data_IF_462059177404
#
_entry.id   IF_462059177404
#
_cell.length_a   1.000
_cell.length_b   1.000
_cell.length_c   1.000
_cell.angle_alpha   90.00
_cell.angle_beta   90.00
_cell.angle_gamma   90.00
#
_symmetry.space_group_name_H-M   'P 1'
#
loop_
_entity.id
_entity.type
_entity.pdbx_description
1 polymer ?
#
# COMPACT_ATOMS: atom_id res chain seq x y z
N UNK A 1 5.05 -2.43 -20.16
CA UNK A 1 4.15 -1.64 -20.79
C UNK A 1 4.11 -0.33 -19.84
N UNK A 2 2.73 -0.49 -18.45
CA UNK A 2 2.83 0.71 -18.15
C UNK A 2 3.99 1.52 -17.13
N UNK A 3 5.04 0.19 -16.63
CA UNK A 3 6.29 0.79 -16.02
C UNK A 3 7.40 1.55 -17.00
N UNK A 4 6.72 1.23 -18.01
CA UNK A 4 7.95 1.48 -19.39
C UNK A 4 7.25 2.94 -19.50
N UNK A 5 5.88 3.80 -19.79
CA UNK A 5 5.54 4.80 -19.72
C UNK A 5 5.70 5.80 -18.37
N UNK A 6 5.87 5.48 -17.07
CA UNK A 6 6.05 5.67 -16.20
C UNK A 6 7.82 6.58 -15.77
N UNK A 7 8.70 5.19 -16.12
CA UNK A 7 9.94 5.84 -16.42
C UNK A 7 10.27 6.74 -17.76
N UNK A 8 9.66 6.62 -19.14
CA UNK A 8 9.82 7.78 -20.50
C UNK A 8 8.84 8.93 -19.40
N UNK A 9 7.84 8.93 -19.29
CA UNK A 9 6.96 10.26 -18.39
C UNK A 9 8.19 11.29 -17.53
N UNK A 10 9.03 10.33 -16.68
CA UNK A 10 10.09 11.14 -16.03
C UNK A 10 11.20 11.93 -16.87
N UNK A 11 11.79 11.75 -18.16
CA UNK A 11 12.73 12.26 -19.36
C UNK A 11 12.29 13.48 -18.97
N UNK A 12 11.00 14.20 -19.34
CA UNK A 12 10.89 15.40 -19.44
C UNK A 12 10.49 16.04 -18.32
N UNK A 13 10.37 15.82 -16.77
CA UNK A 13 10.03 16.14 -15.48
C UNK A 13 10.97 16.54 -15.01
N UNK A 14 12.18 17.13 -15.18
CA UNK A 14 13.20 17.77 -14.51
C UNK A 14 13.82 17.28 -13.70
N UNK A 15 14.26 17.15 -12.50
CA UNK A 15 14.66 16.65 -11.68
C UNK A 15 13.65 15.63 -10.39
N UNK A 16 12.27 15.09 -10.73
CA UNK A 16 11.59 14.66 -10.32
C UNK A 16 11.72 12.82 -10.45
N UNK A 17 11.77 12.47 -9.52
CA UNK A 17 12.11 10.73 -9.12
C UNK A 17 10.63 10.53 -8.83
N UNK A 18 10.36 9.47 -9.31
CA UNK A 18 8.89 8.84 -9.25
C UNK A 18 9.32 7.59 -8.84
N UNK A 19 8.50 6.67 -7.54
CA UNK A 19 8.68 5.89 -7.07
C UNK A 19 7.28 5.06 -7.14
N UNK A 20 7.29 3.53 -7.64
CA UNK A 20 6.46 3.04 -7.86
C UNK A 20 6.36 1.68 -8.00
N UNK A 21 5.58 0.94 -7.48
CA UNK A 21 5.34 -0.31 -7.30
C UNK A 21 5.11 -1.35 -8.47
N UNK A 22 5.73 -2.07 -9.12
CA UNK A 22 5.32 -3.10 -10.20
C UNK A 22 5.68 -4.85 -9.71
N UNK A 23 5.47 -5.73 -10.67
CA UNK A 23 5.58 -7.00 -10.69
C UNK A 23 6.39 -6.85 -12.01
N UNK A 24 8.12 -6.81 -11.50
CA UNK A 24 9.06 -7.19 -12.64
C UNK A 24 9.36 -9.40 -13.02
N UNK A 25 9.54 -9.15 -14.20
CA UNK A 25 9.36 -10.51 -15.11
C UNK A 25 11.09 -10.57 -15.48
N UNK A 26 11.37 -11.72 -14.87
CA UNK A 26 12.72 -12.08 -15.45
C UNK A 26 12.78 -13.74 -16.49
N UNK A 27 12.54 -12.81 -17.68
CA UNK A 27 12.36 -14.38 -18.37
C UNK A 27 13.71 -15.21 -18.93
N UNK A 28 15.14 -14.84 -18.58
CA UNK A 28 15.68 -15.53 -18.44
C UNK A 28 15.88 -16.99 -17.20
N UNK A 29 15.38 -16.85 -16.17
CA UNK A 29 15.27 -17.38 -15.10
C UNK A 29 14.22 -17.93 -15.02
N UNK A 30 14.09 -19.41 -14.83
CA UNK A 30 13.01 -20.22 -14.36
C UNK A 30 12.83 -20.44 -12.49
N UNK A 31 11.61 -20.58 -12.15
CA UNK A 31 10.98 -21.41 -11.29
C UNK A 31 11.08 -22.61 -11.47
N UNK A 32 10.96 -23.49 -9.86
CA UNK A 32 11.00 -25.17 -9.83
C UNK A 32 9.67 -25.96 -11.09
N UNK A 33 8.74 -24.79 -11.11
CA UNK A 33 7.67 -25.09 -11.75
C UNK A 33 7.71 -24.66 -13.40
N UNK A 34 8.50 -24.32 -14.00
CA UNK A 34 8.96 -24.00 -15.23
C UNK A 34 8.71 -22.34 -15.88
N UNK A 35 7.84 -21.84 -15.30
CA UNK A 35 7.49 -20.38 -15.12
C UNK A 35 8.74 -19.39 -14.89
N UNK A 36 8.39 -18.24 -15.84
CA UNK A 36 9.18 -17.13 -16.13
C UNK A 36 9.06 -16.47 -14.70
N UNK A 37 10.22 -16.24 -13.62
CA UNK A 37 10.95 -15.87 -12.54
C UNK A 37 10.02 -14.28 -12.14
N UNK A 38 9.14 -14.26 -11.03
CA UNK A 38 8.31 -12.82 -11.24
C UNK A 38 8.95 -12.30 -9.41
N UNK A 39 9.34 -11.07 -9.60
CA UNK A 39 9.38 -10.33 -8.57
C UNK A 39 8.21 -9.29 -7.98
N UNK A 40 8.03 -9.29 -6.56
CA UNK A 40 6.89 -8.43 -6.08
C UNK A 40 8.48 -7.02 -6.03
N UNK A 41 8.33 -5.84 -6.82
CA UNK A 41 9.16 -5.12 -7.02
C UNK A 41 8.70 -3.47 -6.95
N UNK A 42 9.88 -2.47 -5.88
CA UNK A 42 10.02 -1.24 -6.12
C UNK A 42 11.03 -0.67 -7.32
N UNK A 43 10.53 0.44 -8.07
CA UNK A 43 11.08 1.13 -9.24
C UNK A 43 11.31 2.51 -8.46
N UNK A 44 12.55 3.05 -9.05
CA UNK A 44 12.47 4.69 -8.39
C UNK A 44 13.35 5.16 -10.37
N UNK A 45 12.34 5.93 -10.87
CA UNK A 45 12.75 6.47 -12.02
C UNK A 45 12.73 8.08 -11.94
N UNK A 46 14.16 8.21 -12.69
CA UNK A 46 14.58 9.84 -12.83
C UNK A 46 15.06 10.30 -14.18
N UNK A 47 14.62 11.36 -14.92
CA UNK A 47 15.35 11.28 -16.22
C UNK A 47 14.96 10.53 -16.93
N UNK A 48 14.67 9.68 -17.07
CA UNK A 48 13.73 8.51 -18.21
C UNK A 48 14.61 7.14 -18.02
N UNK A 49 15.52 7.11 -16.84
CA UNK A 49 16.38 6.10 -16.30
C UNK A 49 15.93 5.48 -14.46
N UNK A 50 15.73 3.75 -14.76
CA UNK A 50 15.62 3.36 -13.23
C UNK A 50 16.56 3.94 -12.52
N UNK A 51 16.68 3.96 -11.28
CA UNK A 51 18.17 4.39 -9.95
C UNK A 51 18.16 2.96 -9.92
N UNK A 52 19.54 2.62 -9.48
CA UNK A 52 19.79 1.32 -8.66
C UNK A 52 20.49 1.54 -7.65
N UNK A 53 20.54 0.64 -6.55
CA UNK A 53 21.80 0.77 -5.40
C UNK A 53 23.21 0.06 -5.55
N UNK A 54 22.90 -0.70 -7.00
CA UNK A 54 23.87 -1.80 -6.96
C UNK A 54 24.15 -3.14 -6.56
N UNK A 55 23.60 -3.33 -5.54
CA UNK A 55 23.23 -4.57 -4.48
C UNK A 55 22.96 -5.66 -5.33
N UNK A 56 21.86 -5.40 -6.13
CA UNK A 56 21.55 -6.59 -7.12
C UNK A 56 21.24 -6.48 -8.29
N UNK A 57 21.41 -7.74 -9.42
CA UNK A 57 21.85 -7.91 -10.85
C UNK A 57 20.34 -6.68 -11.96
N UNK A 58 19.84 -6.40 -10.69
CA UNK A 58 18.43 -5.50 -11.65
C UNK A 58 18.28 -4.22 -11.12
N UNK A 59 17.95 -3.45 -11.95
CA UNK A 59 17.26 -1.93 -11.50
C UNK A 59 15.96 -1.53 -10.90
N UNK A 60 15.59 -2.65 -10.20
CA UNK A 60 14.95 -2.39 -8.56
C UNK A 60 15.21 -3.06 -7.25
N UNK A 61 14.34 -2.77 -6.38
CA UNK A 61 14.13 -3.38 -4.90
C UNK A 61 13.30 -4.31 -5.21
N UNK A 62 13.84 -5.51 -4.57
CA UNK A 62 13.10 -6.74 -4.47
C UNK A 62 12.31 -7.42 -3.25
N UNK A 63 11.04 -7.12 -3.03
CA UNK A 63 10.11 -7.39 -1.38
C UNK A 63 10.73 -8.98 -0.80
N UNK A 64 11.09 -8.27 0.46
CA UNK A 64 11.90 -9.17 0.97
C UNK A 64 10.97 -10.37 2.10
N UNK A 65 9.85 -9.52 2.68
CA UNK A 65 9.00 -10.30 3.07
C UNK A 65 7.84 -10.40 2.33
N UNK A 66 7.65 -11.97 1.96
CA UNK A 66 6.41 -12.30 1.21
C UNK A 66 4.97 -12.95 2.43
N UNK A 67 4.42 -12.47 2.40
CA UNK A 67 3.27 -12.89 3.40
C UNK A 67 2.54 -14.08 2.68
N UNK A 68 2.23 -14.96 3.55
CA UNK A 68 1.71 -16.15 2.91
C UNK A 68 0.35 -16.51 4.27
N UNK A 69 -0.41 -15.87 4.31
CA UNK A 69 -1.29 -15.87 5.50
C UNK A 69 -2.50 -14.81 4.96
N UNK A 70 -3.92 -15.81 5.67
CA UNK A 70 -4.94 -15.15 5.30
C UNK A 70 -5.84 -15.03 3.81
N UNK A 71 -5.86 -13.93 3.49
CA UNK A 71 -5.64 -13.56 1.97
C UNK A 71 -4.31 -13.74 1.23
N UNK A 72 -3.26 -13.46 1.67
CA UNK A 72 -1.93 -13.32 1.17
C UNK A 72 -1.10 -14.82 0.50
N UNK A 73 -0.81 -14.42 -0.38
CA UNK A 73 -0.11 -16.29 -1.33
C UNK A 73 1.18 -15.56 -1.99
N UNK A 74 1.88 -14.46 -1.60
CA UNK A 74 2.91 -13.79 -2.11
C UNK A 74 4.25 -14.65 -2.39
N UNK A 75 4.22 -15.51 -1.72
CA UNK A 75 4.83 -16.73 -1.96
C UNK A 75 5.23 -17.82 -3.28
N UNK A 76 4.06 -17.90 -3.41
CA UNK A 76 3.26 -18.93 -4.53
C UNK A 76 3.80 -17.97 -6.15
N UNK A 77 3.37 -16.94 -5.63
CA UNK A 77 3.91 -15.80 -7.16
C UNK A 77 4.85 -15.39 -7.58
N UNK A 78 6.01 -14.84 -6.80
CA UNK A 78 6.99 -13.98 -6.41
C UNK A 78 8.13 -15.05 -5.73
N UNK A 79 9.11 -14.56 -6.23
CA UNK A 79 10.49 -14.66 -6.14
C UNK A 79 10.90 -13.57 -4.93
N UNK A 80 11.59 -14.36 -4.12
CA UNK A 80 11.68 -13.34 -2.55
C UNK A 80 13.36 -12.65 -2.67
N UNK A 81 13.32 -11.57 -1.78
CA UNK A 81 14.92 -11.50 -1.61
C UNK A 81 15.54 -12.18 -0.76
N UNK A 82 15.31 -13.01 -0.14
CA UNK A 82 15.66 -14.26 0.84
C UNK A 82 16.17 -15.27 0.16
N UNK A 83 15.52 -15.97 -1.09
CA UNK A 83 16.09 -16.68 -2.48
C UNK A 83 16.62 -16.13 -3.05
N UNK A 84 16.70 -15.00 -3.80
CA UNK A 84 17.60 -14.29 -4.56
C UNK A 84 19.16 -14.06 -3.58
N UNK A 85 19.21 -13.59 -2.80
CA UNK A 85 20.43 -13.58 -1.52
C UNK A 85 21.07 -15.21 -1.57
N UNK A 86 20.47 -16.04 -1.53
CA UNK A 86 20.72 -17.55 -1.65
C UNK A 86 21.55 -17.90 -2.92
N UNK A 87 21.03 -17.12 -3.40
CA UNK A 87 21.59 -17.63 -5.02
C UNK A 87 22.56 -16.56 -5.87
N UNK A 88 22.63 -15.51 -5.08
CA UNK A 88 23.99 -14.53 -5.25
C UNK A 88 24.93 -14.98 -3.84
N UNK A 89 25.19 -16.04 -3.19
CA UNK A 89 25.76 -16.03 -1.70
C UNK A 89 26.37 -15.10 -1.61
N UNK A 90 25.08 -14.07 -0.82
CA UNK A 90 25.27 -13.33 0.13
C UNK A 90 24.15 -13.29 0.73
N UNK A 91 24.55 -12.63 2.29
CA UNK A 91 23.59 -12.08 3.45
C UNK A 91 22.38 -11.27 3.11
N UNK A 92 21.16 -11.70 3.16
CA UNK A 92 19.56 -10.80 2.73
C UNK A 92 19.72 -9.46 3.45
N UNK A 93 20.81 -9.01 4.78
CA UNK A 93 20.47 -7.90 5.37
C UNK A 93 21.28 -6.67 4.12
N UNK A 94 22.62 -7.19 3.94
CA UNK A 94 23.26 -6.50 2.68
C UNK A 94 23.00 -5.97 1.28
N UNK A 95 21.83 -6.42 1.27
CA UNK A 95 21.16 -6.24 0.08
C UNK A 95 20.04 -5.02 0.21
N UNK A 96 19.80 -4.93 1.61
CA UNK A 96 19.11 -3.61 1.76
C UNK A 96 20.01 -2.28 2.12
N UNK A 97 20.06 -1.92 0.55
CA UNK A 97 20.75 -0.79 0.34
C UNK A 97 19.65 0.65 0.39
N UNK A 98 20.51 1.34 0.53
CA UNK A 98 19.50 2.46 0.34
C UNK A 98 19.38 3.11 -1.29
N UNK A 99 18.47 4.25 -2.25
CA UNK A 99 19.17 4.46 -3.44
C UNK A 99 19.05 6.04 -3.18
N UNK A 100 20.10 6.30 -3.89
CA UNK A 100 20.27 7.85 -3.97
C UNK A 100 19.73 8.53 -5.02
N UNK A 101 19.11 9.72 -4.59
CA UNK A 101 18.18 10.24 -5.26
C UNK A 101 18.89 11.85 -5.43
N UNK A 102 18.86 12.36 -6.23
CA UNK A 102 19.78 14.02 -6.49
C UNK A 102 18.68 14.73 -7.44
N UNK A 103 18.28 15.81 -6.30
CA UNK A 103 17.44 16.95 -7.07
C UNK A 103 17.67 18.10 -6.60
N UNK A 104 17.53 19.42 -7.42
CA UNK A 104 18.27 21.29 -6.87
C UNK A 104 19.21 20.86 -6.27
N UNK A 105 20.16 20.12 -6.93
CA UNK A 105 21.66 20.29 -6.18
C UNK A 105 21.87 18.84 -5.01
N UNK A 106 20.72 18.82 -4.35
CA UNK A 106 20.61 18.42 -2.91
C UNK A 106 20.65 16.55 -3.34
N UNK A 107 21.45 15.50 -2.78
CA UNK A 107 21.35 14.12 -2.70
C UNK A 107 20.81 13.24 -1.60
N UNK A 108 19.61 13.10 -1.40
CA UNK A 108 19.00 11.80 -0.34
C UNK A 108 19.21 10.80 -0.03
N UNK A 109 19.66 9.72 0.75
CA UNK A 109 19.60 8.50 0.69
C UNK A 109 18.00 7.62 0.91
N UNK A 110 17.85 7.49 0.25
CA UNK A 110 15.97 6.97 0.53
C UNK A 110 16.14 5.50 0.48
N UNK A 111 15.80 4.88 2.01
CA UNK A 111 15.48 3.50 2.11
C UNK A 111 13.81 3.34 1.52
N UNK A 112 14.06 2.33 0.11
CA UNK A 112 12.59 2.20 -0.21
C UNK A 112 12.67 0.54 0.43
N UNK A 113 11.01 0.90 0.83
CA UNK A 113 10.53 -0.62 1.31
C UNK A 113 9.44 -1.06 0.98
N UNK A 114 8.81 -2.28 0.44
CA UNK A 114 7.66 -2.54 -0.08
C UNK A 114 6.61 -3.35 1.15
N UNK A 115 5.47 -2.47 1.39
CA UNK A 115 4.41 -3.28 2.26
C UNK A 115 4.68 -4.03 3.43
N UNK A 116 4.89 -4.82 3.46
CA UNK A 116 4.77 -6.49 4.68
C UNK A 116 7.01 -6.03 5.06
N UNK A 117 7.49 -5.40 4.26
CA UNK A 117 8.49 -4.92 4.82
C UNK A 117 9.14 -4.05 5.76
N UNK A 118 7.92 -3.37 5.80
CA UNK A 118 7.71 -2.56 6.91
C UNK A 118 7.29 -2.58 8.64
N UNK A 119 6.74 -4.10 8.70
CA UNK A 119 6.13 -4.46 9.34
C UNK A 119 6.49 -5.67 10.44
N UNK A 120 7.47 -5.12 11.11
CA UNK A 120 8.49 -5.74 11.53
C UNK A 120 8.75 -6.55 12.85
N UNK A 121 6.94 -6.71 13.33
CA UNK A 121 6.91 -7.05 14.94
C UNK A 121 6.90 -8.64 14.88
N UNK A 122 6.84 -9.39 13.36
CA UNK A 122 7.02 -10.85 13.65
C UNK A 122 7.96 -11.31 12.64
N UNK A 123 9.05 -9.86 12.09
CA UNK A 123 10.18 -10.68 11.58
C UNK A 123 11.16 -10.63 12.06
N UNK A 124 12.44 -11.48 11.47
CA UNK A 124 13.38 -11.88 12.23
C UNK A 124 14.88 -10.36 11.78
N UNK A 125 14.05 -9.90 10.59
CA UNK A 125 14.96 -8.51 9.93
C UNK A 125 14.08 -7.58 10.40
N UNK A 126 14.08 -6.07 10.83
CA UNK A 126 14.21 -4.99 11.11
C UNK A 126 14.39 -4.17 9.68
N UNK A 127 13.55 -4.44 8.83
CA UNK A 127 14.58 -3.22 7.36
C UNK A 127 14.69 -2.19 7.57
N UNK A 128 13.91 -1.38 8.33
CA UNK A 128 13.52 0.15 8.42
C UNK A 128 15.27 0.47 9.29
N UNK A 129 15.65 -0.27 10.05
CA UNK A 129 16.59 -0.51 11.20
C UNK A 129 17.95 -0.59 9.81
N UNK A 130 17.75 -1.86 9.43
CA UNK A 130 19.08 -1.92 8.16
C UNK A 130 19.07 -1.23 7.18
N UNK A 131 17.92 -0.56 6.72
CA UNK A 131 18.19 0.55 6.20
C UNK A 131 18.81 2.26 6.64
N UNK A 132 18.82 1.84 7.74
CA UNK A 132 18.94 3.30 9.00
C UNK A 132 20.74 3.14 8.90
N UNK A 133 20.68 1.97 8.95
CA UNK A 133 22.33 1.10 9.74
C UNK A 133 23.34 1.70 7.83
N UNK A 134 22.60 1.38 6.98
CA UNK A 134 22.88 1.22 5.77
C UNK A 134 23.12 2.73 5.19
N UNK A 135 22.88 3.73 5.86
CA UNK A 135 22.77 5.24 5.62
C UNK A 135 22.05 5.97 5.21
N UNK A 136 20.60 5.72 5.27
CA UNK A 136 19.48 5.76 4.87
C UNK A 136 19.05 6.94 5.60
N UNK A 137 18.44 7.99 4.69
CA UNK A 137 18.18 9.14 5.76
C UNK A 137 16.65 9.33 5.72
N UNK A 138 15.90 8.89 5.19
CA UNK A 138 14.76 8.96 4.68
C UNK A 138 14.05 7.61 4.62
N UNK A 139 13.04 7.18 4.77
CA UNK A 139 12.72 5.54 4.63
C UNK A 139 10.89 5.61 3.74
N UNK A 140 11.17 5.17 2.66
CA UNK A 140 9.82 5.04 2.23
C UNK A 140 9.04 3.66 2.30
N UNK A 141 7.61 3.59 2.29
CA UNK A 141 6.64 2.32 2.26
C UNK A 141 5.90 2.50 1.22
N UNK A 142 5.88 1.80 0.28
CA UNK A 142 4.88 1.83 -0.84
C UNK A 142 4.22 0.52 -0.58
N UNK A 143 2.59 1.04 -0.66
CA UNK A 143 2.30 -0.47 -0.22
C UNK A 143 0.67 -0.61 -1.13
N UNK A 144 0.04 -1.74 -0.84
CA UNK A 144 -1.22 -2.24 -1.88
C UNK A 144 -1.90 -3.12 -0.23
N UNK A 145 -1.85 -2.44 1.05
CA UNK A 145 -1.98 -3.01 1.98
C UNK A 145 -4.38 -2.85 2.21
N UNK A 146 -4.39 -4.20 2.22
CA UNK A 146 -6.20 -3.90 2.71
C UNK A 146 -6.58 -4.11 3.45
N UNK A 147 -7.94 -3.26 3.96
CA UNK A 147 -8.25 -2.43 4.98
C UNK A 147 -8.35 -4.20 6.04
N UNK A 148 -8.67 -3.61 7.08
CA UNK A 148 -8.92 -4.47 8.45
C UNK A 148 -9.05 -4.21 9.34
N UNK A 149 -10.04 -4.68 10.38
CA UNK A 149 -10.71 -3.60 11.74
C UNK A 149 -8.92 -2.93 12.08
N UNK A 150 -9.27 -2.36 12.87
CA UNK A 150 -8.01 -1.91 13.65
C UNK A 150 -6.55 -1.94 13.10
N UNK A 151 -6.46 -1.91 11.69
CA UNK A 151 -5.78 -2.30 11.04
C UNK A 151 -4.41 -0.33 10.69
N UNK A 152 -5.45 0.21 10.87
CA UNK A 152 -5.06 1.51 10.20
C UNK A 152 -4.17 2.58 11.87
N UNK A 153 -4.99 1.91 13.29
CA UNK A 153 -4.38 2.19 14.41
C UNK A 153 -3.01 1.38 14.47
N UNK A 154 -2.86 0.15 14.31
CA UNK A 154 -1.96 -0.39 14.32
C UNK A 154 -0.68 -0.14 13.31
N UNK A 155 -1.27 0.49 11.97
CA UNK A 155 -0.16 1.17 11.06
C UNK A 155 0.95 2.05 11.61
N UNK A 156 -0.12 3.28 12.32
CA UNK A 156 0.53 4.44 13.20
C UNK A 156 1.43 3.79 14.19
N UNK A 157 0.92 2.75 14.91
CA UNK A 157 1.76 2.23 16.11
C UNK A 157 3.14 1.91 15.67
N UNK A 158 3.15 0.74 14.60
CA UNK A 158 4.22 0.22 13.41
C UNK A 158 5.17 1.03 13.47
N UNK A 159 4.91 1.91 12.48
CA UNK A 159 5.76 2.77 11.37
C UNK A 159 6.28 4.11 12.13
N UNK A 160 5.13 4.45 13.00
CA UNK A 160 5.90 5.89 14.31
C UNK A 160 7.21 5.23 14.60
N UNK A 161 6.65 3.97 15.47
CA UNK A 161 7.88 3.14 16.02
C UNK A 161 8.85 2.76 15.21
N UNK A 162 9.27 2.17 13.81
CA UNK A 162 9.73 2.13 13.00
C UNK A 162 10.40 3.04 12.75
N UNK A 163 10.15 4.64 12.48
CA UNK A 163 10.96 5.64 12.39
C UNK A 163 11.57 6.36 13.80
N UNK A 164 11.02 5.99 14.72
CA UNK A 164 11.52 6.48 16.15
C UNK A 164 12.97 5.93 16.21
N UNK A 165 12.89 4.17 16.27
CA UNK A 165 13.34 3.72 16.31
C UNK A 165 15.09 3.67 15.40
N UNK A 166 14.65 4.20 14.25
CA UNK A 166 15.38 4.25 13.14
C UNK A 166 16.32 5.82 13.27
N UNK A 167 15.25 6.24 13.73
CA UNK A 167 15.87 7.87 14.36
C UNK A 167 15.65 9.31 12.90
N UNK A 168 14.95 8.29 11.97
CA UNK A 168 14.82 9.11 10.51
C UNK A 168 13.51 9.07 10.26
N UNK A 169 13.13 10.20 9.37
CA UNK A 169 11.63 9.96 9.26
C UNK A 169 10.85 8.93 8.09
N UNK A 170 9.70 8.87 8.00
CA UNK A 170 9.06 8.06 6.87
C UNK A 170 7.97 8.21 6.76
N UNK A 171 8.08 7.72 5.35
CA UNK A 171 7.14 8.19 4.48
C UNK A 171 6.34 6.65 3.87
N UNK A 172 4.68 6.65 4.58
CA UNK A 172 4.00 5.48 4.01
C UNK A 172 3.39 5.99 2.92
N UNK A 173 3.32 5.18 1.60
CA UNK A 173 2.04 5.45 0.79
C UNK A 173 1.20 4.51 0.62
N UNK A 174 0.00 4.03 0.84
CA UNK A 174 -1.05 3.13 0.64
C UNK A 174 -1.98 3.45 -0.72
N UNK A 175 -2.17 2.33 -1.39
CA UNK A 175 -3.71 2.23 -2.48
C UNK A 175 -5.02 2.35 -2.07
N UNK A 176 -5.37 2.85 -2.75
CA UNK A 176 -7.24 3.58 -2.51
C UNK A 176 -7.67 2.55 -3.33
N UNK A 177 -8.97 1.84 -3.37
CA UNK A 177 -9.32 1.63 -4.10
C UNK A 177 -9.95 0.33 -3.85
N UNK A 178 -10.79 -0.89 -4.50
CA UNK A 178 -11.40 -1.99 -4.56
C UNK A 178 -10.38 -3.09 -5.10
N UNK A 179 -10.25 -4.31 -5.08
CA UNK A 179 -9.45 -5.56 -6.01
C UNK A 179 -10.63 -6.70 -5.84
N UNK A 180 -11.10 -6.90 -6.78
CA UNK A 180 -11.67 -8.20 -6.68
C UNK A 180 -11.25 -9.22 -7.34
N UNK A 181 -10.82 -10.73 -6.79
CA UNK A 181 -9.71 -12.09 -6.69
C UNK A 181 -10.52 -12.60 -7.41
N UNK A 182 -12.18 -12.56 -7.39
CA UNK A 182 -13.11 -14.16 -8.19
C UNK A 182 -13.73 -14.92 -7.09
N UNK A 183 -13.13 -14.33 -5.53
CA UNK A 183 -13.89 -14.79 -4.30
C UNK A 183 -14.26 -13.62 -3.44
N UNK A 184 -13.31 -12.86 -3.55
CA UNK A 184 -13.47 -11.69 -2.36
C UNK A 184 -13.43 -10.71 -3.15
N UNK A 185 -13.87 -8.91 -2.46
CA UNK A 185 -13.64 -7.79 -2.71
C UNK A 185 -13.05 -7.03 -1.32
N UNK A 186 -11.75 -6.93 -1.85
CA UNK A 186 -10.69 -5.99 -0.91
C UNK A 186 -10.77 -4.35 -0.95
N UNK A 187 -11.75 -4.06 0.50
CA UNK A 187 -11.07 -2.58 0.03
C UNK A 187 -9.92 -2.23 0.75
N UNK A 188 -9.28 -1.05 0.08
CA UNK A 188 -7.79 -0.37 0.09
C UNK A 188 -7.87 1.22 0.97
N UNK A 189 -7.85 1.42 1.56
CA UNK A 189 -8.40 2.23 2.85
C UNK A 189 -7.57 3.20 2.82
N UNK A 190 -6.15 3.70 2.18
CA UNK A 190 -5.42 4.92 1.28
C UNK A 190 -4.97 5.02 3.20
N UNK A 191 -5.06 6.28 3.90
CA UNK A 191 -4.12 6.57 4.93
C UNK A 191 -2.82 6.44 5.01
N UNK A 192 -2.71 6.80 3.45
CA UNK A 192 -1.00 7.37 3.26
C UNK A 192 -0.45 8.51 3.97
N UNK A 193 0.08 8.19 5.12
CA UNK A 193 1.15 9.47 5.93
C UNK A 193 2.28 9.65 6.06
N UNK A 194 3.21 10.51 6.64
CA UNK A 194 4.39 11.25 7.07
C UNK A 194 4.31 10.78 8.72
N UNK A 195 5.29 10.42 8.82
CA UNK A 195 6.06 10.16 10.63
C UNK A 195 7.19 10.98 10.79
N UNK A 196 7.40 11.74 11.64
CA UNK A 196 9.19 12.85 11.91
C UNK A 196 10.13 11.54 12.88
N UNK A 197 11.18 11.91 12.82
CA UNK A 197 12.35 10.84 13.31
C UNK A 197 11.61 10.54 14.30
N UNK A 198 10.87 11.53 15.51
CA UNK A 198 10.57 11.34 16.51
C UNK A 198 9.34 10.04 16.37
N UNK A 199 8.85 9.43 15.80
CA UNK A 199 7.57 8.75 15.21
C UNK A 199 6.41 9.27 14.73
N UNK A 200 6.06 10.70 15.62
CA UNK A 200 4.80 11.69 15.74
C UNK A 200 4.29 11.69 14.15
N UNK A 201 3.15 11.02 14.16
CA UNK A 201 2.72 11.30 12.83
C UNK A 201 2.48 12.92 12.61
N UNK A 202 2.74 13.28 11.38
CA UNK A 202 2.68 14.85 10.73
C UNK A 202 1.56 14.84 10.14
N UNK A 203 0.96 14.06 9.21
CA UNK A 203 0.14 14.42 8.13
C UNK A 203 -0.21 12.80 7.90
N UNK A 204 -1.62 12.73 7.22
CA UNK A 204 -2.13 11.31 7.08
C UNK A 204 -3.41 11.61 5.91
N UNK A 205 -3.52 11.30 4.72
CA UNK A 205 -4.31 10.90 3.51
C UNK A 205 -5.92 10.79 4.71
N UNK A 206 -6.92 11.38 3.85
CA UNK A 206 -8.23 10.76 4.32
C UNK A 206 -8.74 9.21 3.76
N UNK A 207 -9.49 8.43 4.34
CA UNK A 207 -9.80 7.28 4.14
C UNK A 207 -10.28 7.56 2.80
N UNK A 208 -10.35 6.41 2.19
CA UNK A 208 -11.13 6.17 1.12
C UNK A 208 -11.03 7.02 0.13
N UNK A 209 -10.04 8.12 0.30
CA UNK A 209 -10.04 9.07 -0.74
C UNK A 209 -8.80 9.57 -1.37
N UNK A 210 -8.75 9.81 -2.76
CA UNK A 210 -7.23 9.68 -3.29
C UNK A 210 -7.22 10.97 -3.29
N UNK A 211 -5.73 11.29 -2.38
CA UNK A 211 -5.23 12.54 -2.18
C UNK A 211 -3.39 12.78 -2.43
N UNK A 212 -2.75 14.14 -2.50
CA UNK A 212 -2.04 14.30 -2.80
C UNK A 212 -1.59 15.02 -1.20
N UNK A 213 -0.37 14.35 -0.56
CA UNK A 213 0.38 14.71 0.46
C UNK A 213 1.81 15.63 -0.12
N UNK A 214 2.10 16.80 0.71
CA UNK A 214 2.97 17.39 0.07
C UNK A 214 4.12 17.52 1.10
N UNK A 215 5.37 17.38 1.31
CA UNK A 215 6.54 17.07 2.87
C UNK A 215 7.42 18.06 2.11
N UNK A 216 8.25 18.58 3.27
CA UNK A 216 9.39 19.17 2.69
C UNK A 216 10.40 18.62 3.20
N UNK A 217 11.46 18.63 2.23
CA UNK A 217 12.91 17.97 2.93
C UNK A 217 13.81 18.69 3.31
N UNK A 218 14.40 18.84 4.53
CA UNK A 218 15.27 19.54 4.73
C UNK A 218 16.69 18.44 5.07
N UNK A 219 17.75 18.99 3.85
CA UNK A 219 18.64 18.18 4.12
C UNK A 219 19.91 18.19 4.92
N UNK A 220 19.95 19.40 5.46
CA UNK A 220 20.86 19.56 6.45
C UNK A 220 20.67 19.34 8.00
N UNK A 221 19.22 19.47 8.26
CA UNK A 221 18.33 19.23 9.83
C UNK A 221 18.14 17.37 9.28
N UNK A 222 18.49 16.81 8.17
CA UNK A 222 17.40 15.33 7.79
C UNK A 222 16.35 15.20 8.26
N UNK A 223 15.31 16.32 8.52
CA UNK A 223 14.08 16.72 8.99
C UNK A 223 12.58 16.50 7.67
N UNK A 224 11.90 16.33 8.00
CA UNK A 224 10.53 16.52 6.89
C UNK A 224 9.29 17.18 7.81
N UNK A 225 9.34 17.96 6.95
CA UNK A 225 7.67 18.94 7.61
C UNK A 225 6.76 18.99 6.40
N UNK A 226 5.41 19.55 7.37
CA UNK A 226 4.26 19.38 6.67
C UNK A 226 3.47 20.57 7.19
N UNK A 227 2.87 20.99 5.81
CA UNK A 227 1.98 22.13 6.04
C UNK A 227 0.51 21.46 6.75
N UNK A 228 -0.04 20.56 6.40
CA UNK A 228 -1.17 19.71 6.54
C UNK A 228 -1.08 18.62 7.77
N UNK A 229 -2.00 19.25 8.67
CA UNK A 229 -2.24 17.87 9.41
C UNK A 229 -3.83 17.25 10.00
N UNK A 230 -3.93 16.51 9.14
CA UNK A 230 -5.19 15.74 8.80
C UNK A 230 -5.30 14.45 10.05
N UNK A 231 -6.04 14.37 11.24
CA UNK A 231 -6.29 13.37 11.56
C UNK A 231 -7.61 13.20 11.65
N UNK A 232 -8.05 12.18 11.53
CA UNK A 232 -9.91 12.02 11.63
C UNK A 232 -10.05 10.66 12.34
N UNK A 233 -9.86 10.67 13.70
CA UNK A 233 -10.33 9.83 14.38
C UNK A 233 -11.54 9.20 14.25
N UNK A 234 -11.84 7.74 13.37
CA UNK A 234 -12.84 7.06 13.68
C UNK A 234 -13.43 6.10 14.69
N UNK A 235 -14.02 5.90 15.06
CA UNK A 235 -14.29 4.44 16.08
C UNK A 235 -14.48 3.22 15.03
N UNK A 236 -13.96 2.57 15.26
CA UNK A 236 -14.12 0.74 15.16
C UNK A 236 -15.67 0.51 13.73
N UNK A 237 -16.49 0.92 14.20
CA UNK A 237 -17.66 0.93 13.53
C UNK A 237 -18.04 1.60 12.56
N UNK A 238 -17.25 2.73 12.59
CA UNK A 238 -17.53 3.73 11.37
C UNK A 238 -16.31 3.39 10.14
N UNK A 239 -15.06 2.74 11.40
CA UNK A 239 -14.50 2.11 9.79
C UNK A 239 -14.61 0.92 8.93
N UNK A 240 -15.74 0.03 9.51
CA UNK A 240 -16.17 -0.88 8.89
C UNK A 240 -17.43 -0.59 8.44
N UNK A 241 -18.69 0.92 8.71
CA UNK A 241 -19.24 0.95 8.06
C UNK A 241 -18.33 1.85 6.44
N UNK A 242 -17.63 2.94 6.78
CA UNK A 242 -17.20 3.47 5.78
C UNK A 242 -16.74 2.67 4.41
N UNK A 243 -15.99 1.14 4.77
CA UNK A 243 -15.85 0.65 4.16
C UNK A 243 -15.95 -0.21 3.27
N UNK A 244 -17.55 -0.87 3.65
CA UNK A 244 -18.55 -1.87 3.42
C UNK A 244 -18.94 -0.87 2.33
N UNK A 245 -19.09 1.00 3.01
CA UNK A 245 -19.80 1.43 2.04
C UNK A 245 -19.13 1.73 0.65
N UNK A 246 -17.50 1.80 1.35
CA UNK A 246 -16.53 2.00 -0.30
C UNK A 246 -16.56 1.12 -1.39
N UNK A 247 -17.03 -0.14 -0.70
CA UNK A 247 -16.32 -1.52 -1.40
C UNK A 247 -17.82 -1.49 -2.46
N UNK A 248 -18.68 -1.72 -1.71
CA UNK A 248 -19.80 -1.47 -2.29
C UNK A 248 -20.42 -0.61 -3.50
N UNK A 249 -20.16 0.63 -3.22
CA UNK A 249 -20.49 1.65 -4.19
C UNK A 249 -19.52 1.97 -5.42
N UNK A 250 -18.03 1.34 -5.03
CA UNK A 250 -17.17 1.08 -6.19
C UNK A 250 -16.81 -0.02 -6.87
N UNK A 251 -17.53 -0.93 -6.28
CA UNK A 251 -18.14 -2.39 -7.12
C UNK A 251 -19.27 -2.07 -8.19
N UNK A 252 -20.09 -1.81 -7.82
CA UNK A 252 -21.08 -1.05 -8.78
C UNK A 252 -20.58 0.06 -9.72
N UNK A 253 -19.80 1.04 -9.38
CA UNK A 253 -19.39 1.97 -10.01
C UNK A 253 -18.61 0.95 -11.47
N UNK A 254 -17.37 0.48 -10.68
CA UNK A 254 -16.92 -0.82 -11.99
C UNK A 254 -17.32 -1.57 -12.73
N UNK A 255 -18.75 -2.49 -12.40
CA UNK A 255 -19.59 -3.37 -12.84
C UNK A 255 -20.49 -2.60 -13.67
N UNK A 256 -20.40 -1.06 -13.91
CA UNK A 256 -21.30 -0.45 -14.78
C UNK A 256 -22.76 -0.65 -13.90
N UNK A 257 -22.96 -0.99 -12.75
CA UNK A 257 -24.25 -1.38 -12.17
C UNK A 257 -24.88 0.32 -12.04
N UNK A 258 -25.88 0.65 -12.19
CA UNK A 258 -27.21 1.94 -12.26
C UNK A 258 -27.92 1.99 -11.22
N UNK A 259 -28.89 0.76 -11.40
CA UNK A 259 -29.66 0.60 -10.95
C UNK A 259 -29.85 -1.14 -9.70
N UNK A 260 -30.26 -1.51 -8.68
CA UNK A 260 -30.03 -2.90 -8.30
C UNK A 260 -31.38 -2.99 -7.74
N UNK A 261 -31.76 -3.80 -7.22
CA UNK A 261 -33.42 -4.97 -6.80
C UNK A 261 -32.75 -5.40 -5.14
N UNK A 262 -33.10 -5.13 -4.37
CA UNK A 262 -33.01 -5.82 -3.12
C UNK A 262 -34.26 -6.59 -2.76
N UNK A 263 -34.16 -7.75 -2.23
CA UNK A 263 -35.24 -8.82 -1.18
C UNK A 263 -35.15 -8.00 -0.23
N UNK A 264 -36.29 -7.34 0.74
CA UNK A 264 -36.19 -7.12 2.14
C UNK A 264 -36.77 -8.43 2.52
N UNK A 265 -36.47 -9.19 3.85
CA UNK A 265 -36.40 -10.72 3.90
C UNK A 265 -37.20 -10.14 5.68
N UNK A 266 -37.15 -9.34 5.90
CA UNK A 266 -38.13 -8.40 7.39
C UNK A 266 -37.12 -8.92 8.39
N UNK A 267 -35.39 -9.26 8.45
CA UNK A 267 -34.37 -9.34 9.15
C UNK A 267 -33.82 -7.86 9.11
N UNK A 268 -32.49 -7.43 9.90
CA UNK A 268 -31.54 -6.39 10.12
C UNK A 268 -31.19 -6.41 9.01
N UNK A 269 -30.06 -7.25 8.29
CA UNK A 269 -29.08 -7.15 7.30
C UNK A 269 -29.66 -6.37 5.90
N UNK A 270 -31.10 -7.24 5.16
CA UNK A 270 -31.50 -6.60 4.30
C UNK A 270 -32.02 -4.81 4.32
N UNK A 271 -32.61 -4.46 5.77
CA UNK A 271 -33.10 -2.96 5.75
C UNK A 271 -31.45 -2.29 5.75
N UNK A 272 -30.67 -3.05 6.38
CA UNK A 272 -29.75 -2.13 6.90
C UNK A 272 -28.67 -2.02 5.63
N UNK A 273 -28.29 -3.09 4.23
CA UNK A 273 -27.85 -3.02 3.21
C UNK A 273 -28.69 -1.91 2.16
N UNK A 274 -30.00 -1.97 2.43
CA UNK A 274 -30.80 -1.21 1.68
C UNK A 274 -30.80 0.15 2.25
N UNK A 275 -30.58 0.58 3.29
CA UNK A 275 -30.05 2.39 3.37
C UNK A 275 -28.91 2.49 3.52
N UNK A 276 -27.67 1.57 3.78
CA UNK A 276 -26.34 2.12 2.96
C UNK A 276 -26.42 2.48 1.57
N UNK A 277 -26.90 2.02 0.78
CA UNK A 277 -27.86 1.89 -0.74
C UNK A 277 -27.77 3.22 -0.99
N UNK A 278 -29.57 3.71 -0.48
CA UNK A 278 -29.78 4.92 -0.40
C UNK A 278 -29.15 5.86 -0.14
N UNK A 279 -28.28 5.95 1.55
CA UNK A 279 -27.67 7.09 1.24
C UNK A 279 -26.22 7.49 0.34
N UNK A 280 -26.09 6.64 -0.44
CA UNK A 280 -25.47 6.72 -1.82
C UNK A 280 -25.61 7.43 -2.88
N UNK A 281 -26.95 7.48 -2.70
CA UNK A 281 -28.31 8.49 -4.31
C UNK A 281 -28.54 7.14 -4.65
N UNK A 282 -28.32 5.54 -4.71
CA UNK A 282 -28.53 4.77 -5.83
C UNK A 282 -30.35 4.70 -5.73
N UNK A 283 -30.96 4.72 -6.51
CA UNK A 283 -32.25 4.59 -6.76
C UNK A 283 -32.73 2.74 -5.96
N UNK A 284 -33.15 2.35 -5.64
CA UNK A 284 -33.55 1.12 -4.38
C UNK A 284 -35.25 1.16 -5.04
N UNK A 285 -35.36 -0.03 -5.78
CA UNK A 285 -36.40 -1.29 -6.19
C UNK A 285 -36.32 -1.97 -5.22
N UNK A 286 -37.59 -2.56 -4.07
CA UNK A 286 -37.24 -3.47 -3.34
C UNK A 286 -38.83 -4.30 -3.47
N UNK A 287 -38.39 -5.30 -3.33
CA UNK A 287 -39.54 -6.58 -3.49
C UNK A 287 -39.73 -7.12 -2.20
N UNK A 288 -41.14 -7.05 -1.81
CA UNK A 288 -41.35 -7.74 -0.55
C UNK A 288 -42.11 -9.47 -0.90
N UNK A 289 -41.47 -9.91 -0.26
CA UNK A 289 -42.36 -11.08 -0.84
C UNK A 289 -43.49 -11.82 0.57
N UNK A 290 -44.60 -11.64 0.64
CA UNK A 290 -44.97 -11.93 1.75
C UNK A 290 -45.32 -13.22 1.70
N UNK A 291 -44.59 -14.39 2.87
CA UNK A 291 -45.00 -15.69 2.97
C UNK A 291 -45.61 -16.11 4.61
N UNK A 292 -46.59 -15.96 4.78
CA UNK A 292 -47.04 -16.58 6.21
C UNK A 292 -47.29 -17.54 6.10
N UNK A 293 -46.88 -18.04 7.61
CA UNK A 293 -46.94 -17.06 8.95
C UNK A 293 -45.08 -16.66 9.35
N UNK A 294 -44.24 -17.25 7.87
CA UNK A 294 -42.72 -16.85 8.35
C UNK A 294 -42.43 -15.43 8.08
N UNK A 295 -43.27 -14.30 7.57
CA UNK A 295 -42.77 -12.60 7.21
C UNK A 295 -44.20 -12.14 8.12
N UNK A 296 -43.77 -11.25 9.03
CA UNK A 296 -44.93 -10.19 9.35
C UNK A 296 -45.73 -9.31 7.89
N UNK A 297 -46.89 -9.07 7.67
CA UNK A 297 -47.44 -8.06 6.90
C UNK A 297 -46.74 -6.59 7.92
N UNK A 298 -46.10 -6.24 7.92
CA UNK A 298 -45.68 -4.76 8.46
C UNK A 298 -45.15 -4.20 7.24
#
# INVERSE_FOLDING_TARGET
AYGDEIIAATENCGELCVIFGNIAVDNSKRNEDGRARKYNAAFAAQHGKLLTNGTLPYDFIVKNALPNYREFDDNRHFYGLRQLALELDKQVACLHQPLTVTAHGETVKLGLMLCEDGWTENYFLDVPQLLEQHGAELLCNISCSPFSINKNSKRHRLFGSAAQKAGIPLIYCNNVGIQNNGKNIFTFDGCSCVYGSDGWLLTDAPMYAEATLCASWDSKAKAIDTSDITSDPRSEIDEVYHSLRYGCQRFLEQAGIGKMTIGLSGGIDSPVAAYCMARRGLALHHIHFASPPYTSLR
#
